data_IF_010205611893
#
_entry.id   IF_010205611893
#
_cell.length_a   1.000
_cell.length_b   1.000
_cell.length_c   1.000
_cell.angle_alpha   90.00
_cell.angle_beta   90.00
_cell.angle_gamma   90.00
#
_symmetry.space_group_name_H-M   'P 1'
#
loop_
_entity.id
_entity.type
_entity.pdbx_description
1 polymer ?
#
# COMPACT_ATOMS: atom_id res chain seq x y z
N UNK A 1 -3.28 10.38 -18.27
CA UNK A 1 -2.34 9.63 -19.10
C UNK A 1 -1.47 8.95 -17.98
N UNK A 2 -0.71 7.65 -18.65
CA UNK A 2 0.01 6.67 -18.41
C UNK A 2 1.35 6.47 -19.09
N UNK A 3 2.26 5.89 -19.06
CA UNK A 3 3.53 5.30 -20.03
C UNK A 3 3.48 4.51 -19.95
N UNK A 4 3.37 3.35 -20.65
CA UNK A 4 3.90 1.77 -20.04
C UNK A 4 5.26 1.54 -20.46
N UNK A 5 5.71 0.35 -20.33
CA UNK A 5 7.28 -0.12 -20.41
C UNK A 5 8.04 -0.01 -21.67
N UNK A 6 6.98 -0.05 -22.51
CA UNK A 6 7.72 -0.15 -24.18
C UNK A 6 7.47 1.46 -24.73
N UNK A 7 7.11 2.07 -23.63
CA UNK A 7 7.65 3.85 -23.74
C UNK A 7 5.93 4.28 -24.63
N UNK A 8 4.85 3.25 -24.71
CA UNK A 8 3.54 3.83 -25.77
C UNK A 8 2.59 4.53 -24.61
N UNK A 9 2.43 5.40 -24.77
CA UNK A 9 1.14 6.56 -24.10
C UNK A 9 -0.16 6.59 -24.33
N UNK A 10 -0.94 5.85 -22.81
CA UNK A 10 -2.51 6.31 -23.12
C UNK A 10 -2.81 7.09 -21.83
N UNK A 11 -4.21 7.74 -22.68
CA UNK A 11 -4.79 8.55 -22.51
C UNK A 11 -6.08 8.45 -22.05
N UNK A 12 -6.71 8.61 -21.10
CA UNK A 12 -8.42 8.56 -20.97
C UNK A 12 -9.13 9.70 -20.89
N UNK A 13 -10.27 10.39 -21.59
CA UNK A 13 -10.60 11.87 -21.58
C UNK A 13 -12.39 11.12 -21.86
N UNK A 14 -13.03 12.74 -21.95
CA UNK A 14 -14.45 12.25 -22.12
C UNK A 14 -14.47 12.91 -24.06
N UNK A 15 -15.30 12.59 -24.51
CA UNK A 15 -15.89 12.50 -25.76
C UNK A 15 -17.19 12.21 -26.43
N UNK A 16 -17.94 13.10 -26.64
CA UNK A 16 -19.70 12.64 -27.18
C UNK A 16 -19.49 11.97 -28.20
N UNK A 17 -20.35 10.85 -28.21
CA UNK A 17 -20.89 9.82 -28.67
C UNK A 17 -22.20 9.97 -29.86
N UNK A 18 -22.53 9.36 -30.63
CA UNK A 18 -23.54 9.47 -31.61
C UNK A 18 -24.80 9.05 -31.09
N UNK A 19 -25.72 10.52 -30.07
CA UNK A 19 -26.83 9.88 -29.25
C UNK A 19 -26.75 9.55 -28.15
N UNK A 20 -25.38 10.20 -27.62
CA UNK A 20 -24.94 9.60 -26.12
C UNK A 20 -24.24 10.49 -25.77
N UNK A 21 -24.27 10.91 -24.19
CA UNK A 21 -23.96 12.02 -23.82
C UNK A 21 -22.54 12.41 -23.81
N UNK A 22 -21.57 12.55 -22.67
CA UNK A 22 -20.14 12.17 -22.91
C UNK A 22 -19.90 10.56 -22.31
N UNK A 23 -18.85 10.08 -23.29
CA UNK A 23 -18.65 8.68 -22.91
C UNK A 23 -17.31 8.93 -22.90
N UNK A 24 -16.68 7.99 -21.78
CA UNK A 24 -15.17 7.42 -21.63
C UNK A 24 -14.50 7.42 -23.33
N UNK A 25 -13.41 8.20 -23.42
CA UNK A 25 -12.83 7.88 -24.69
C UNK A 25 -11.32 7.41 -24.12
N UNK A 26 -10.86 6.33 -24.15
CA UNK A 26 -9.91 5.81 -24.19
C UNK A 26 -8.54 5.73 -25.57
N UNK A 27 -7.42 6.27 -25.47
CA UNK A 27 -6.51 6.32 -26.65
C UNK A 27 -5.20 5.60 -26.60
N UNK A 28 -4.97 5.07 -27.14
CA UNK A 28 -3.22 4.75 -26.85
C UNK A 28 -2.23 4.80 -27.56
N UNK A 29 -1.25 5.59 -27.42
CA UNK A 29 -0.54 5.85 -29.10
C UNK A 29 0.69 4.98 -29.16
N UNK A 30 1.90 4.51 -29.68
CA UNK A 30 3.07 4.43 -29.78
C UNK A 30 3.89 5.41 -29.00
N UNK A 31 5.37 4.94 -28.60
CA UNK A 31 6.54 5.76 -28.29
C UNK A 31 6.83 7.11 -29.68
N UNK A 32 6.33 6.95 -31.01
CA UNK A 32 6.52 7.68 -32.10
C UNK A 32 4.90 8.49 -31.96
N UNK A 33 4.05 8.60 -31.33
CA UNK A 33 3.45 9.07 -31.73
C UNK A 33 1.87 8.47 -32.77
N UNK A 34 2.45 7.41 -32.68
CA UNK A 34 1.33 7.00 -33.76
C UNK A 34 0.11 6.43 -33.14
N UNK A 35 -1.37 6.38 -33.64
CA UNK A 35 -2.39 6.08 -33.11
C UNK A 35 -2.40 4.59 -33.01
N UNK A 36 -2.77 3.65 -32.18
CA UNK A 36 -2.44 1.74 -31.84
C UNK A 36 -3.95 1.81 -31.87
N UNK A 37 -4.59 2.20 -30.54
CA UNK A 37 -6.18 2.20 -30.81
C UNK A 37 -6.91 3.16 -30.21
N UNK A 38 -7.92 3.40 -30.43
CA UNK A 38 -8.98 4.00 -29.68
C UNK A 38 -10.23 3.27 -29.19
N UNK A 39 -10.52 3.05 -27.75
CA UNK A 39 -12.20 2.55 -27.55
C UNK A 39 -12.87 3.77 -26.41
N UNK A 40 -14.03 3.64 -26.65
CA UNK A 40 -15.24 4.54 -26.41
C UNK A 40 -15.98 3.41 -25.40
N UNK A 41 -16.53 3.72 -23.81
CA UNK A 41 -17.10 3.05 -23.63
C UNK A 41 -18.50 4.21 -23.04
N UNK A 42 -19.69 3.27 -22.89
CA UNK A 42 -21.01 4.41 -22.46
C UNK A 42 -21.59 3.57 -21.43
N UNK A 43 -22.05 4.01 -20.57
CA UNK A 43 -22.62 3.48 -19.69
C UNK A 43 -24.14 3.00 -19.87
N UNK A 44 -24.60 2.51 -18.94
CA UNK A 44 -26.11 2.08 -19.02
C UNK A 44 -26.72 3.39 -18.93
N UNK A 45 -26.60 4.53 -18.57
CA UNK A 45 -27.57 5.56 -18.57
C UNK A 45 -27.28 6.54 -19.73
N UNK A 46 -27.08 6.04 -20.90
CA UNK A 46 -26.71 6.66 -22.73
C UNK A 46 -27.17 8.88 -22.17
N UNK A 47 -28.43 9.23 -21.56
CA UNK A 47 -28.05 10.55 -21.53
C UNK A 47 -27.06 10.89 -20.41
N UNK A 48 -26.66 10.34 -19.50
CA UNK A 48 -25.89 10.87 -18.51
C UNK A 48 -24.20 10.58 -19.08
N UNK A 49 -23.72 11.94 -18.29
CA UNK A 49 -22.57 11.37 -18.42
C UNK A 49 -20.85 10.25 -17.84
N UNK A 50 -20.31 9.57 -18.63
CA UNK A 50 -19.79 8.88 -18.13
C UNK A 50 -17.98 9.57 -17.94
N UNK A 51 -17.45 10.09 -16.99
CA UNK A 51 -16.61 11.13 -17.36
C UNK A 51 -15.08 9.84 -16.70
N UNK A 52 -14.15 10.04 -17.50
CA UNK A 52 -12.70 9.74 -16.36
C UNK A 52 -11.78 10.44 -15.80
N UNK A 53 -11.62 9.65 -14.32
CA UNK A 53 -10.84 10.55 -13.98
C UNK A 53 -9.09 10.23 -13.23
N UNK A 54 -9.20 9.00 -13.73
CA UNK A 54 -7.61 7.95 -13.57
C UNK A 54 -7.21 7.65 -14.66
N UNK A 55 -6.03 7.15 -14.76
CA UNK A 55 -5.80 5.88 -15.85
C UNK A 55 -3.96 5.66 -15.44
N UNK A 56 -4.50 4.33 -15.60
CA UNK A 56 -2.79 3.01 -15.12
C UNK A 56 -2.58 2.21 -16.08
N UNK A 57 -1.60 1.67 -15.65
CA UNK A 57 -1.26 0.61 -16.29
C UNK A 57 -0.27 -0.63 -15.64
N UNK A 58 -0.57 -2.15 -15.85
CA UNK A 58 0.12 -3.14 -15.12
C UNK A 58 1.90 -3.14 -16.26
N UNK A 59 2.10 -4.21 -15.29
CA UNK A 59 3.38 -4.73 -15.80
C UNK A 59 3.37 -5.64 -17.21
N UNK A 60 2.27 -6.37 -17.39
CA UNK A 60 1.94 -6.82 -18.75
C UNK A 60 1.30 -5.66 -19.93
N UNK A 61 0.87 -4.43 -19.44
CA UNK A 61 0.73 -3.63 -20.48
C UNK A 61 -0.91 -3.67 -20.99
N UNK A 62 -1.31 -3.95 -19.48
CA UNK A 62 -3.31 -3.56 -19.82
C UNK A 62 -3.11 -2.27 -19.13
N UNK A 63 -4.29 -1.95 -19.44
CA UNK A 63 -4.46 -0.17 -19.07
C UNK A 63 -5.80 -0.34 -18.25
N UNK A 64 -5.82 0.31 -17.31
CA UNK A 64 -7.30 0.43 -16.47
C UNK A 64 -7.21 1.64 -16.18
N UNK A 65 -8.57 1.82 -16.43
CA UNK A 65 -9.57 3.85 -16.74
C UNK A 65 -10.56 3.09 -15.21
N UNK A 66 -10.31 4.91 -14.63
CA UNK A 66 -11.65 4.72 -13.38
C UNK A 66 -11.91 6.00 -13.61
N UNK A 67 -13.18 6.40 -13.17
CA UNK A 67 -14.23 7.44 -13.75
C UNK A 67 -15.91 7.12 -13.07
N UNK A 68 -16.43 8.42 -13.42
CA UNK A 68 -17.81 8.05 -12.86
C UNK A 68 -18.71 7.56 -13.70
N UNK A 69 -19.48 6.62 -13.61
CA UNK A 69 -20.32 6.50 -14.68
C UNK A 69 -22.05 6.37 -13.96
N UNK A 70 -23.23 6.71 -14.44
CA UNK A 70 -24.52 6.59 -13.94
C UNK A 70 -25.23 5.12 -14.58
N UNK A 71 -25.71 4.12 -13.02
CA UNK A 71 -25.94 3.18 -13.57
C UNK A 71 -27.52 3.30 -13.85
N UNK A 72 -28.04 1.29 -13.88
CA UNK A 72 -29.76 1.79 -14.57
C UNK A 72 -30.59 2.39 -13.76
N UNK A 73 -30.28 2.19 -12.04
CA UNK A 73 -31.07 2.74 -10.73
C UNK A 73 -30.24 3.16 -9.88
N UNK A 74 -29.38 3.43 -10.48
CA UNK A 74 -28.43 4.32 -9.40
C UNK A 74 -27.71 5.25 -9.67
N UNK A 75 -26.95 6.44 -9.01
CA UNK A 75 -26.46 7.83 -9.33
C UNK A 75 -25.49 7.49 -9.78
N UNK A 76 -24.42 8.74 -10.34
CA UNK A 76 -22.83 8.50 -10.40
C UNK A 76 -22.64 7.02 -9.53
N UNK A 77 -21.87 6.22 -10.26
CA UNK A 77 -21.25 5.41 -9.30
C UNK A 77 -19.80 5.65 -9.88
N UNK A 78 -18.34 4.42 -8.99
CA UNK A 78 -17.57 4.28 -9.75
C UNK A 78 -17.62 3.45 -10.80
N UNK A 79 -16.91 4.03 -11.82
CA UNK A 79 -16.56 2.76 -13.05
C UNK A 79 -15.31 2.76 -13.34
N UNK A 80 -14.75 1.02 -13.31
CA UNK A 80 -13.37 0.79 -13.26
C UNK A 80 -13.12 0.19 -14.76
N UNK A 81 -12.37 0.07 -15.44
CA UNK A 81 -12.43 -0.84 -17.32
C UNK A 81 -11.20 -1.01 -17.07
N UNK A 82 -10.98 -2.04 -17.60
CA UNK A 82 -9.79 -3.15 -17.44
C UNK A 82 -9.64 -2.98 -19.32
N UNK A 83 -8.77 -3.05 -19.85
CA UNK A 83 -8.14 -3.26 -21.42
C UNK A 83 -7.12 -4.02 -21.51
N UNK A 84 -7.06 -4.73 -22.10
CA UNK A 84 -5.93 -5.57 -23.19
C UNK A 84 -4.89 -4.37 -23.73
N UNK A 85 -3.31 -5.08 -23.86
CA UNK A 85 -2.42 -4.00 -24.94
C UNK A 85 -2.93 -3.72 -25.86
N UNK A 86 -3.71 -4.59 -26.51
CA UNK A 86 -4.55 -4.32 -27.99
C UNK A 86 -5.86 -3.65 -27.84
N UNK A 87 -6.50 -3.01 -26.81
CA UNK A 87 -6.91 -2.82 -26.21
C UNK A 87 -8.35 -3.39 -26.33
N UNK A 88 -9.24 -4.54 -26.38
CA UNK A 88 -10.00 -5.46 -26.02
C UNK A 88 -10.24 -5.32 -24.46
N UNK A 89 -11.42 -5.07 -24.49
CA UNK A 89 -11.76 -4.83 -22.75
C UNK A 89 -11.90 -6.26 -22.38
N UNK A 90 -11.41 -5.99 -21.33
CA UNK A 90 -11.46 -7.63 -20.43
C UNK A 90 -12.37 -7.55 -19.42
N UNK A 91 -12.58 -6.39 -18.90
CA UNK A 91 -13.93 -6.24 -17.50
C UNK A 91 -14.33 -4.73 -17.41
N UNK A 92 -15.15 -4.53 -17.09
CA UNK A 92 -15.73 -3.40 -16.26
C UNK A 92 -16.49 -4.09 -15.03
N UNK A 93 -16.15 -2.79 -13.88
CA UNK A 93 -16.70 -2.97 -12.54
C UNK A 93 -17.02 -1.76 -11.59
N UNK A 94 -18.28 -1.71 -11.46
CA UNK A 94 -18.78 -0.71 -10.43
C UNK A 94 -18.81 -0.88 -9.23
N UNK A 95 -19.02 0.50 -8.35
CA UNK A 95 -19.30 0.26 -7.14
C UNK A 95 -19.67 1.66 -6.65
N UNK A 96 -20.95 1.63 -6.09
CA UNK A 96 -22.20 1.72 -5.82
C UNK A 96 -22.43 2.75 -4.18
N UNK A 97 -21.33 2.68 -3.77
CA UNK A 97 -21.05 3.04 -2.53
C UNK A 97 -22.04 1.93 -1.24
N UNK A 98 -22.57 2.89 -0.63
CA UNK A 98 -23.54 2.00 0.56
C UNK A 98 -24.99 2.66 -0.08
N UNK A 99 -25.07 3.57 -0.70
CA UNK A 99 -26.93 3.63 -0.74
C UNK A 99 -26.79 4.27 -2.30
N UNK A 100 -27.58 3.24 -3.01
CA UNK A 100 -27.96 3.24 -4.23
C UNK A 100 -28.02 4.98 -5.10
N UNK A 101 -28.01 6.00 -4.15
CA UNK A 101 -28.74 7.43 -4.53
C UNK A 101 -27.32 8.52 -4.42
N UNK A 102 -26.53 7.58 -3.70
CA UNK A 102 -25.32 8.67 -3.47
C UNK A 102 -23.90 8.60 -4.62
N UNK A 103 -23.27 10.05 -4.27
CA UNK A 103 -22.91 10.30 -5.50
C UNK A 103 -21.35 9.81 -5.11
N UNK A 104 -20.80 9.12 -5.87
CA UNK A 104 -19.56 8.07 -5.83
C UNK A 104 -18.64 8.70 -6.74
N UNK A 105 -17.22 8.98 -6.08
CA UNK A 105 -16.90 9.50 -7.43
C UNK A 105 -15.86 9.03 -7.23
N UNK A 106 -14.56 7.98 -7.97
CA UNK A 106 -12.90 7.85 -8.25
C UNK A 106 -12.43 9.04 -8.18
N UNK A 107 -11.26 9.28 -7.81
CA UNK A 107 -10.04 10.33 -8.12
C UNK A 107 -8.95 9.27 -8.42
N UNK A 108 -8.72 8.53 -7.60
CA UNK A 108 -6.79 7.91 -8.41
C UNK A 108 -6.93 6.23 -8.96
N UNK A 109 -6.56 5.64 -9.67
CA UNK A 109 -6.32 4.27 -9.72
C UNK A 109 -4.70 3.99 -9.37
N UNK A 110 -4.61 3.34 -9.06
CA UNK A 110 -2.67 2.11 -8.97
C UNK A 110 -2.81 0.68 -9.05
N UNK A 111 -1.77 0.29 -9.81
CA UNK A 111 -1.63 -1.32 -9.73
C UNK A 111 -0.80 -1.63 -8.98
N UNK A 112 -1.03 -2.95 -8.60
CA UNK A 112 0.19 -3.88 -7.62
C UNK A 112 1.23 -4.33 -8.57
N UNK A 113 2.08 -5.10 -8.44
CA UNK A 113 2.84 -6.00 -8.57
C UNK A 113 2.36 -7.11 -9.54
N UNK A 114 1.55 -7.81 -8.93
CA UNK A 114 0.48 -8.69 -9.40
C UNK A 114 -0.29 -8.47 -10.12
N UNK A 115 -0.16 -7.09 -10.62
CA UNK A 115 -1.54 -7.22 -11.81
C UNK A 115 -2.74 -6.97 -11.07
N UNK A 116 -2.62 -6.60 -9.92
CA UNK A 116 -4.10 -6.23 -8.85
C UNK A 116 -4.14 -4.66 -9.63
N UNK A 117 -5.61 -3.83 -8.77
CA UNK A 117 -5.86 -2.71 -9.05
C UNK A 117 -6.60 -2.38 -8.22
N UNK A 118 -6.19 -0.74 -7.71
CA UNK A 118 -6.27 -0.41 -6.42
C UNK A 118 -7.23 0.96 -7.00
N UNK A 119 -8.50 1.57 -6.29
CA UNK A 119 -9.14 2.60 -7.18
C UNK A 119 -9.28 3.40 -5.61
N UNK A 120 -8.94 4.78 -5.19
CA UNK A 120 -9.50 5.69 -4.32
C UNK A 120 -10.37 6.40 -4.94
N UNK A 121 -11.41 6.87 -3.72
CA UNK A 121 -12.02 7.96 -3.97
C UNK A 121 -12.94 8.38 -2.98
N UNK A 122 -14.33 9.02 -3.24
CA UNK A 122 -15.12 9.39 -2.29
C UNK A 122 -16.57 8.84 -2.77
N UNK A 123 -17.13 8.44 -1.54
CA UNK A 123 -18.47 7.88 -1.31
C UNK A 123 -19.19 7.76 -0.05
N UNK A 124 -20.80 8.18 0.04
CA UNK A 124 -21.27 8.71 0.92
C UNK A 124 -21.42 7.81 2.34
N UNK A 125 -21.50 8.21 3.26
CA UNK A 125 -21.70 7.06 4.71
C UNK A 125 -22.71 7.08 5.59
N UNK A 126 -23.02 6.21 6.40
CA UNK A 126 -24.21 6.49 6.97
C UNK A 126 -23.89 7.64 8.55
N UNK A 127 -24.25 8.44 8.31
CA UNK A 127 -24.48 9.78 9.08
C UNK A 127 -23.12 10.72 9.11
N UNK A 128 -22.34 10.51 8.21
CA UNK A 128 -21.37 11.20 7.52
C UNK A 128 -21.31 12.06 6.65
N UNK A 129 -20.55 12.87 5.95
CA UNK A 129 -20.81 13.17 4.36
C UNK A 129 -19.97 12.37 3.75
N UNK A 130 -19.47 12.75 2.59
CA UNK A 130 -18.47 11.97 1.83
C UNK A 130 -17.17 11.15 2.01
N UNK A 131 -17.24 10.18 2.45
CA UNK A 131 -15.56 9.62 3.28
C UNK A 131 -14.48 9.28 2.37
N UNK A 132 -13.94 8.58 2.48
CA UNK A 132 -12.51 7.88 1.35
C UNK A 132 -12.97 6.61 1.49
N UNK A 133 -13.33 6.14 0.46
CA UNK A 133 -13.26 4.88 -0.16
C UNK A 133 -12.32 4.00 -0.81
N UNK A 134 -11.45 2.72 -0.82
CA UNK A 134 -10.30 2.54 -1.53
C UNK A 134 -11.50 1.28 -1.26
N UNK A 135 -10.86 0.80 -3.14
CA UNK A 135 -11.27 -0.82 -3.36
C UNK A 135 -9.82 -1.29 -3.90
N UNK A 136 -9.82 -2.40 -4.05
CA UNK A 136 -8.65 -3.42 -4.65
C UNK A 136 -9.50 -4.52 -5.20
N UNK A 137 -9.07 -4.87 -6.67
CA UNK A 137 -9.54 -5.52 -7.18
C UNK A 137 -8.20 -6.72 -7.83
N UNK A 138 -8.58 -8.10 -7.78
CA UNK A 138 -7.88 -8.77 -8.71
C UNK A 138 -7.68 -8.81 -10.32
N UNK A 139 -6.85 -9.05 -10.71
CA UNK A 139 -6.45 -8.98 -12.09
C UNK A 139 -7.45 -9.51 -12.87
N UNK A 140 -8.60 -10.11 -12.50
CA UNK A 140 -9.63 -10.98 -13.35
C UNK A 140 -10.95 -9.78 -12.62
N UNK A 141 -10.56 -9.38 -11.88
CA UNK A 141 -11.51 -8.03 -11.33
C UNK A 141 -12.50 -8.77 -10.40
N UNK A 142 -12.42 -9.26 -9.39
CA UNK A 142 -12.79 -9.09 -8.96
C UNK A 142 -12.34 -8.73 -7.17
N UNK A 143 -13.28 -8.49 -6.46
CA UNK A 143 -13.40 -7.42 -5.26
C UNK A 143 -12.57 -7.98 -4.22
N UNK A 144 -11.25 -7.82 -4.04
CA UNK A 144 -10.35 -8.37 -2.84
C UNK A 144 -10.82 -8.04 -1.56
N UNK A 145 -11.05 -6.67 -1.31
CA UNK A 145 -11.13 -5.91 -0.38
C UNK A 145 -11.64 -4.21 -0.97
N UNK A 146 -12.66 -3.67 0.14
CA UNK A 146 -12.61 -2.66 0.14
C UNK A 146 -12.48 -2.29 1.63
N UNK A 147 -12.43 -0.88 1.74
CA UNK A 147 -11.86 0.41 3.07
C UNK A 147 -12.20 1.51 3.01
N UNK A 148 -13.21 1.78 4.14
CA UNK A 148 -13.74 3.42 4.61
C UNK A 148 -12.82 3.91 5.60
N UNK A 149 -12.34 5.25 5.20
CA UNK A 149 -11.90 6.33 6.13
C UNK A 149 -12.95 7.34 6.40
N UNK A 150 -13.09 7.69 7.71
CA UNK A 150 -14.48 8.41 7.95
C UNK A 150 -13.22 9.05 8.87
N UNK A 151 -13.41 10.47 8.97
CA UNK A 151 -12.50 11.16 10.06
C UNK A 151 -13.17 11.13 11.85
N UNK A 152 -13.01 11.46 12.92
CA UNK A 152 -13.32 11.60 13.95
C UNK A 152 -14.36 12.84 13.92
N UNK A 153 -15.12 13.74 12.91
CA UNK A 153 -15.62 14.81 12.95
C UNK A 153 -16.77 14.38 11.61
N UNK A 154 -16.84 13.51 11.20
CA UNK A 154 -17.85 12.72 10.15
C UNK A 154 -17.77 13.90 9.01
N UNK A 155 -16.56 14.43 8.90
CA UNK A 155 -16.75 15.47 7.63
C UNK A 155 -16.50 15.14 6.12
N UNK A 156 -15.88 16.28 5.37
CA UNK A 156 -16.28 15.53 4.51
C UNK A 156 -14.13 15.01 4.59
N UNK A 157 -13.96 13.65 3.52
CA UNK A 157 -12.66 13.21 3.53
C UNK A 157 -12.42 12.86 2.35
N UNK A 158 -11.75 13.13 1.20
CA UNK A 158 -11.56 13.06 0.39
C UNK A 158 -10.10 12.59 -0.29
N UNK A 159 -9.70 11.80 -1.20
CA UNK A 159 -8.50 11.40 -1.35
C UNK A 159 -7.86 12.15 -2.90
N UNK A 160 -6.94 12.73 -2.95
CA UNK A 160 -6.66 13.58 -4.07
C UNK A 160 -5.24 12.26 -4.92
N UNK A 161 -5.09 11.61 -4.55
CA UNK A 161 -4.11 10.94 -4.98
C UNK A 161 -3.91 9.33 -4.28
N UNK A 162 -3.33 8.48 -5.05
CA UNK A 162 -3.03 6.92 -4.45
C UNK A 162 -1.72 6.35 -4.66
N UNK A 163 -1.05 5.86 -3.90
CA UNK A 163 0.21 5.18 -5.09
C UNK A 163 0.41 4.17 -4.07
N UNK A 164 1.15 2.74 -4.77
CA UNK A 164 1.32 1.95 -3.83
C UNK A 164 2.85 2.23 -3.53
N UNK A 165 3.57 1.66 -2.65
CA UNK A 165 5.26 1.76 -2.32
C UNK A 165 5.68 0.25 -2.98
N UNK A 166 6.87 0.20 -2.64
CA UNK A 166 7.74 -0.94 -3.05
C UNK A 166 7.16 -2.15 -1.85
N UNK A 167 6.52 -2.05 -1.26
CA UNK A 167 5.94 -2.78 0.43
C UNK A 167 4.86 -3.54 -0.27
N UNK A 168 4.27 -3.02 -0.94
CA UNK A 168 2.89 -3.39 -1.56
C UNK A 168 1.60 -2.42 -0.59
N UNK A 169 2.11 -1.09 0.20
CA UNK A 169 1.51 -0.86 1.31
C UNK A 169 0.68 0.50 -0.07
N UNK A 170 -0.87 0.32 0.49
CA UNK A 170 -1.22 1.96 -0.19
C UNK A 170 -1.14 3.08 0.37
N UNK A 171 -0.67 3.83 -0.55
CA UNK A 171 -0.60 5.73 0.08
C UNK A 171 -1.28 6.00 -0.06
N UNK A 172 -1.64 7.15 0.41
CA UNK A 172 -3.24 8.10 -0.03
C UNK A 172 -2.88 9.17 0.86
N UNK A 173 -3.16 10.23 0.01
CA UNK A 173 -2.89 11.83 0.11
C UNK A 173 -4.23 12.44 -0.07
N UNK A 174 -4.82 13.07 0.85
CA UNK A 174 -5.96 13.63 0.46
C UNK A 174 -6.49 15.07 1.61
N UNK A 175 -7.64 15.53 1.75
CA UNK A 175 -8.01 16.25 2.55
C UNK A 175 -8.64 14.95 3.51
N UNK A 176 -8.77 15.62 4.69
CA UNK A 176 -9.89 15.09 5.59
C UNK A 176 -10.59 16.19 7.18
N UNK A 177 -11.72 16.31 7.15
CA UNK A 177 -12.32 16.94 8.36
C UNK A 177 -11.55 16.71 9.54
N UNK A 178 -10.83 17.61 10.45
CA UNK A 178 -10.29 17.54 11.34
C UNK A 178 -11.55 18.02 12.58
N UNK A 179 -11.07 17.82 13.76
CA UNK A 179 -12.20 18.52 15.01
C UNK A 179 -11.57 19.50 15.16
N UNK A 180 -12.66 20.66 15.30
CA UNK A 180 -12.09 22.17 15.52
C UNK A 180 -11.12 22.63 14.33
N UNK A 181 -10.48 22.05 13.44
CA UNK A 181 -9.84 22.48 12.69
C UNK A 181 -10.57 22.79 11.20
N UNK A 182 -11.01 22.16 10.56
CA UNK A 182 -11.57 22.33 9.67
C UNK A 182 -10.88 21.66 8.23
N UNK A 183 -11.14 21.53 7.25
CA UNK A 183 -10.32 20.94 6.45
C UNK A 183 -8.53 21.14 6.60
N UNK A 184 -8.03 19.48 6.55
CA UNK A 184 -6.81 19.07 6.72
C UNK A 184 -6.63 18.50 5.81
N UNK A 185 -4.74 18.37 5.41
CA UNK A 185 -4.01 17.27 4.54
C UNK A 185 -3.60 16.24 5.56
N UNK A 186 -3.71 15.18 4.64
CA UNK A 186 -3.73 13.41 5.71
C UNK A 186 -3.27 12.61 4.12
N UNK A 187 -2.11 12.30 4.94
CA UNK A 187 -1.93 10.72 4.41
C UNK A 187 -1.78 9.68 5.22
N UNK A 188 -2.65 8.76 4.31
CA UNK A 188 -3.02 6.92 5.13
C UNK A 188 -2.04 6.26 4.48
N UNK A 189 -1.29 5.51 5.01
CA UNK A 189 -1.13 4.32 4.68
C UNK A 189 -1.82 3.12 5.18
N UNK A 190 -2.13 2.32 3.81
CA UNK A 190 -2.48 0.59 4.36
C UNK A 190 -1.68 -0.08 4.11
N UNK A 191 -1.21 -0.50 5.16
CA UNK A 191 -0.44 -2.02 4.77
C UNK A 191 -0.92 -3.39 4.69
N UNK A 192 -0.87 -3.87 3.25
CA UNK A 192 -1.41 -5.18 2.92
C UNK A 192 -1.02 -6.43 3.75
N UNK A 193 -2.04 -6.66 4.99
CA UNK A 193 -1.61 -7.64 5.62
C UNK A 193 -1.77 -9.00 5.31
N UNK A 194 -0.49 -9.47 5.16
CA UNK A 194 -0.65 -11.06 4.77
C UNK A 194 -0.42 -11.84 6.32
N UNK A 195 -1.43 -12.18 6.98
CA UNK A 195 -1.17 -13.10 7.69
C UNK A 195 -2.76 -13.80 8.23
N UNK A 196 -2.82 -15.55 7.18
CA UNK A 196 -3.85 -16.01 8.41
C UNK A 196 -3.05 -16.19 9.29
N UNK A 197 -3.69 -15.70 10.39
CA UNK A 197 -2.79 -15.72 11.99
C UNK A 197 -3.20 -14.52 13.23
N UNK A 198 -5.01 -14.72 13.57
CA UNK A 198 -5.49 -14.25 14.75
C UNK A 198 -4.82 -13.34 15.55
N UNK A 199 -5.48 -11.71 15.32
CA UNK A 199 -5.45 -10.87 16.82
C UNK A 199 -4.67 -10.78 17.53
N UNK A 200 -3.58 -9.75 17.57
CA UNK A 200 -3.23 -8.35 18.67
C UNK A 200 -2.19 -7.74 18.16
N UNK A 201 -2.61 -6.97 18.16
CA UNK A 201 -2.25 -5.17 18.40
C UNK A 201 -0.80 -4.63 17.48
N UNK A 202 -0.66 -3.46 16.28
CA UNK A 202 0.00 -3.32 15.65
C UNK A 202 1.67 -2.99 15.26
N UNK A 203 1.90 -4.17 15.11
CA UNK A 203 3.72 -3.54 14.74
C UNK A 203 3.75 -4.66 13.15
N UNK A 204 5.02 -4.11 12.50
CA UNK A 204 5.53 -4.19 11.02
C UNK A 204 5.55 -5.60 10.85
N UNK A 205 4.72 -6.21 10.14
CA UNK A 205 4.52 -7.52 9.89
C UNK A 205 5.88 -8.24 9.74
N UNK A 206 6.73 -8.64 9.90
CA UNK A 206 8.11 -9.70 9.65
C UNK A 206 9.34 -9.43 10.24
N UNK A 207 10.05 -7.89 10.42
CA UNK A 207 10.99 -8.03 11.02
C UNK A 207 10.76 -7.73 12.39
N UNK A 208 11.10 -8.28 13.59
CA UNK A 208 10.93 -7.91 14.95
C UNK A 208 12.97 -8.31 15.72
N UNK A 209 12.65 -7.45 16.76
CA UNK A 209 13.64 -8.28 17.91
C UNK A 209 13.00 -8.07 19.21
N UNK A 210 13.16 -9.49 19.53
CA UNK A 210 12.54 -9.76 21.29
C UNK A 210 13.69 -9.18 22.21
N UNK A 211 12.86 -8.67 23.48
CA UNK A 211 13.65 -8.54 24.48
C UNK A 211 14.25 -9.97 24.42
N UNK A 212 15.93 -9.53 25.33
CA UNK A 212 16.64 -10.53 25.39
C UNK A 212 15.85 -11.03 26.87
N UNK A 213 16.02 -13.12 26.83
CA UNK A 213 15.45 -13.70 28.15
C UNK A 213 16.72 -14.59 28.28
N UNK A 214 17.12 -14.79 29.80
CA UNK A 214 16.65 -13.63 30.47
C UNK A 214 16.90 -12.49 30.78
N UNK A 215 16.44 -11.09 31.27
CA UNK A 215 16.58 -9.78 31.67
C UNK A 215 16.33 -9.58 32.86
N UNK A 216 17.21 -9.66 33.90
CA UNK A 216 18.26 -9.34 34.09
C UNK A 216 19.11 -10.87 33.66
N UNK A 217 20.29 -10.66 33.26
CA UNK A 217 21.07 -12.18 32.53
C UNK A 217 22.42 -12.25 33.28
N UNK A 218 22.67 -13.73 33.72
CA UNK A 218 23.87 -13.91 34.15
C UNK A 218 24.57 -15.32 33.91
N UNK A 219 25.50 -15.54 33.32
CA UNK A 219 26.46 -14.81 32.42
C UNK A 219 25.72 -14.77 30.79
N UNK A 220 24.57 -15.38 30.60
CA UNK A 220 24.20 -15.64 29.40
C UNK A 220 22.71 -15.80 29.12
N UNK A 221 22.44 -14.77 27.94
CA UNK A 221 21.25 -14.62 27.95
C UNK A 221 20.64 -15.19 26.10
N UNK A 222 19.44 -15.23 25.45
CA UNK A 222 19.09 -15.47 24.55
C UNK A 222 18.07 -14.31 23.93
N UNK A 223 18.69 -13.76 22.70
CA UNK A 223 18.13 -12.78 21.73
C UNK A 223 17.60 -13.27 20.36
N UNK A 224 16.19 -13.15 20.87
CA UNK A 224 15.37 -13.55 19.66
C UNK A 224 15.07 -12.31 18.67
N UNK A 225 14.61 -12.77 17.27
CA UNK A 225 14.61 -12.31 15.81
C UNK A 225 13.84 -12.31 14.96
N UNK A 226 13.04 -11.62 14.36
CA UNK A 226 12.34 -11.87 12.56
C UNK A 226 12.81 -11.15 11.76
N UNK A 227 13.25 -12.17 10.50
CA UNK A 227 13.50 -11.46 9.32
C UNK A 227 12.00 -11.88 8.27
N UNK A 228 11.36 -11.14 7.60
CA UNK A 228 10.34 -11.12 6.67
C UNK A 228 11.12 -11.69 5.22
N UNK A 229 12.51 -11.54 4.72
CA UNK A 229 12.78 -11.90 3.54
C UNK A 229 14.28 -12.62 4.11
N UNK A 230 14.80 -12.78 2.93
CA UNK A 230 16.96 -12.96 3.16
C UNK A 230 17.47 -11.52 3.29
N UNK A 231 18.40 -11.68 4.01
CA UNK A 231 18.73 -10.62 4.12
C UNK A 231 20.18 -10.91 4.78
N UNK A 232 21.06 -8.99 4.55
CA UNK A 232 22.54 -9.11 5.44
C UNK A 232 21.76 -8.74 6.85
N UNK A 233 22.28 -9.23 8.00
CA UNK A 233 22.17 -9.14 9.02
C UNK A 233 23.42 -8.87 9.90
N UNK A 234 23.21 -8.22 10.94
CA UNK A 234 24.19 -7.55 11.73
C UNK A 234 23.94 -7.18 13.31
N UNK A 235 23.75 -7.96 14.05
CA UNK A 235 23.58 -7.74 15.69
C UNK A 235 25.12 -7.60 16.28
N UNK A 236 24.63 -6.24 16.52
CA UNK A 236 26.14 -5.50 17.67
C UNK A 236 25.56 -5.28 19.15
N UNK A 237 26.57 -5.33 20.11
CA UNK A 237 26.11 -4.94 21.26
C UNK A 237 27.09 -3.97 21.68
N UNK A 238 26.58 -2.55 22.41
CA UNK A 238 27.09 -1.64 22.75
C UNK A 238 27.12 -1.38 24.21
N UNK A 239 28.23 -0.91 24.72
CA UNK A 239 27.65 -0.36 26.33
C UNK A 239 27.44 1.29 26.52
N UNK A 240 27.09 2.01 27.77
CA UNK A 240 26.42 3.08 27.82
C UNK A 240 27.08 4.43 26.75
N UNK A 241 28.62 4.04 26.70
CA UNK A 241 28.84 5.22 25.87
C UNK A 241 28.56 5.38 23.89
N UNK A 242 28.01 3.72 24.04
CA UNK A 242 27.99 3.56 22.39
C UNK A 242 29.25 2.84 21.84
N UNK A 243 29.60 2.50 22.80
CA UNK A 243 31.10 1.49 22.05
C UNK A 243 30.93 -0.01 21.98
N UNK A 244 30.83 -0.29 20.85
CA UNK A 244 30.90 -1.25 20.64
C UNK A 244 31.66 -2.14 21.24
N UNK A 245 30.65 -3.52 22.15
CA UNK A 245 31.41 -4.54 22.89
C UNK A 245 31.39 -6.30 22.48
N UNK A 246 30.39 -6.44 21.46
CA UNK A 246 30.78 -7.52 20.92
C UNK A 246 29.81 -7.55 19.60
N UNK A 247 30.11 -8.58 19.08
CA UNK A 247 28.96 -8.34 17.59
C UNK A 247 29.08 -10.18 17.66
N UNK A 248 27.46 -10.60 17.38
CA UNK A 248 26.88 -11.78 17.77
C UNK A 248 27.18 -12.31 16.00
N UNK A 249 26.55 -11.55 15.46
CA UNK A 249 26.62 -11.41 13.25
C UNK A 249 27.03 -10.98 12.98
N UNK A 250 27.25 -11.31 11.74
CA UNK A 250 27.68 -10.34 10.28
C UNK A 250 27.28 -11.08 9.06
N UNK A 251 26.19 -11.75 8.69
CA UNK A 251 25.89 -12.29 7.28
C UNK A 251 25.01 -12.23 6.80
N UNK A 252 24.34 -13.19 5.45
CA UNK A 252 22.96 -12.96 4.97
C UNK A 252 22.29 -14.35 5.79
N UNK A 253 21.67 -14.19 5.73
CA UNK A 253 20.47 -15.05 6.60
C UNK A 253 18.91 -14.97 5.95
N UNK A 254 18.58 -16.45 6.11
CA UNK A 254 17.11 -17.06 5.46
C UNK A 254 15.77 -15.85 5.96
N UNK A 255 14.82 -15.78 5.62
CA UNK A 255 13.38 -15.10 5.86
C UNK A 255 13.39 -16.35 6.87
N UNK A 256 12.54 -15.53 8.37
CA UNK A 256 11.94 -16.64 9.70
C UNK A 256 12.60 -16.00 11.10
N UNK A 257 11.88 -17.05 11.86
CA UNK A 257 12.39 -16.72 13.29
C UNK A 257 14.05 -17.55 13.16
N UNK A 258 14.84 -16.59 14.01
CA UNK A 258 16.22 -16.50 14.48
C UNK A 258 16.57 -16.38 16.05
N UNK A 259 17.55 -17.35 16.79
CA UNK A 259 17.85 -16.95 18.29
C UNK A 259 19.09 -17.43 18.09
N UNK A 260 20.01 -15.82 18.45
CA UNK A 260 21.13 -16.43 19.58
C UNK A 260 21.64 -15.89 20.76
N UNK A 261 22.19 -16.94 21.16
CA UNK A 261 22.81 -16.73 22.63
C UNK A 261 24.10 -16.20 22.65
N UNK A 262 23.43 -14.92 24.08
CA UNK A 262 25.22 -14.12 24.18
C UNK A 262 25.74 -14.57 25.27
N UNK A 263 27.06 -15.03 25.68
CA UNK A 263 27.67 -15.64 26.80
C UNK A 263 28.65 -14.27 26.88
N UNK A 264 28.57 -13.69 28.09
CA UNK A 264 29.96 -12.70 28.81
C UNK A 264 31.02 -13.64 28.96
N UNK A 265 31.18 -14.83 29.41
CA UNK A 265 31.89 -15.26 29.79
C UNK A 265 32.82 -15.92 29.13
N UNK A 266 32.47 -15.57 27.32
CA UNK A 266 33.74 -15.88 26.28
C UNK A 266 34.29 -14.33 25.92
N UNK A 267 33.91 -13.28 26.69
CA UNK A 267 34.63 -12.11 26.33
C UNK A 267 35.40 -11.70 26.57
N UNK A 268 36.24 -11.16 25.76
CA UNK A 268 37.49 -10.55 26.18
C UNK A 268 37.43 -9.03 25.31
N UNK A 269 37.67 -8.01 26.08
CA UNK A 269 37.89 -8.35 27.84
C UNK A 269 36.47 -8.63 28.14
N UNK A 270 36.94 -9.06 29.82
CA UNK A 270 35.45 -9.32 30.53
C UNK A 270 34.66 -7.88 30.37
N UNK A 271 33.36 -8.12 30.25
CA UNK A 271 32.75 -6.95 30.38
C UNK A 271 32.07 -6.97 32.04
N UNK A 272 31.74 -5.78 32.43
CA UNK A 272 31.36 -5.57 33.38
C UNK A 272 29.68 -5.51 33.97
N UNK A 273 29.40 -5.66 35.26
CA UNK A 273 27.73 -5.61 35.62
C UNK A 273 27.39 -4.17 35.12
N UNK A 274 26.17 -4.15 34.21
CA UNK A 274 25.75 -2.78 34.28
C UNK A 274 24.91 -3.27 32.60
N UNK A 275 24.30 -1.46 32.28
CA UNK A 275 23.46 -1.45 31.14
C UNK A 275 24.11 -1.94 29.86
N UNK A 276 23.74 -2.68 28.68
CA UNK A 276 24.02 -2.53 27.38
C UNK A 276 23.07 -2.07 26.27
N UNK A 277 23.18 -2.23 24.98
CA UNK A 277 22.35 -2.08 24.35
C UNK A 277 22.86 -3.03 23.20
N UNK A 278 22.07 -3.84 22.66
CA UNK A 278 22.02 -4.47 21.31
C UNK A 278 21.17 -4.02 19.72
N UNK A 279 21.97 -3.64 19.42
CA UNK A 279 21.21 -3.10 17.82
C UNK A 279 21.27 -4.83 16.62
N UNK A 280 20.11 -4.54 16.37
CA UNK A 280 20.02 -5.64 15.51
C UNK A 280 19.98 -4.25 14.06
N UNK A 281 20.79 -4.52 12.84
CA UNK A 281 21.02 -4.25 11.34
C UNK A 281 20.70 -5.53 10.64
N UNK A 282 19.42 -5.05 9.44
CA UNK A 282 18.96 -5.73 8.48
C UNK A 282 18.87 -5.24 7.30
N UNK A 283 18.99 -5.67 6.31
CA UNK A 283 19.20 -5.60 4.88
C UNK A 283 18.49 -6.49 3.70
N UNK A 284 17.62 -6.10 3.75
CA UNK A 284 16.75 -7.18 2.36
C UNK A 284 17.82 -7.13 1.23
N UNK A 285 17.99 -8.76 0.43
CA UNK A 285 18.53 -8.73 -1.02
C UNK A 285 17.95 -8.37 -1.67
N UNK A 286 16.30 -8.77 -1.55
CA UNK A 286 15.48 -8.36 -3.04
C UNK A 286 15.26 -7.38 -2.87
N UNK A 287 14.86 -6.25 -2.01
CA UNK A 287 14.64 -5.20 -2.27
C UNK A 287 15.39 -3.95 -1.41
N UNK A 288 16.61 -3.96 -1.08
CA UNK A 288 17.46 -2.84 -0.35
C UNK A 288 16.86 -2.66 0.95
N UNK A 289 15.50 -2.57 1.25
CA UNK A 289 15.18 -2.15 2.95
C UNK A 289 16.00 -2.28 3.65
N UNK A 290 16.16 -1.31 4.66
CA UNK A 290 17.23 -1.06 5.89
C UNK A 290 16.25 -1.36 6.97
N UNK A 291 16.16 -1.92 7.78
CA UNK A 291 15.53 -1.83 9.11
C UNK A 291 16.68 -1.90 10.68
N UNK A 292 16.30 -1.17 11.21
CA UNK A 292 17.38 -0.90 12.63
C UNK A 292 16.34 -0.98 13.93
N UNK A 293 16.72 -2.11 14.89
CA UNK A 293 15.96 -1.97 15.98
C UNK A 293 17.44 -1.77 17.41
N UNK A 294 17.01 -1.05 18.27
CA UNK A 294 17.59 -1.42 19.65
C UNK A 294 17.03 -1.81 20.25
N UNK A 295 17.42 -2.67 21.46
CA UNK A 295 16.70 -3.00 23.14
C UNK A 295 17.75 -2.99 24.14
N UNK A 296 17.59 -2.71 25.00
CA UNK A 296 18.33 -2.53 26.55
C UNK A 296 18.29 -3.61 26.94
N UNK A 297 19.49 -4.38 27.62
CA UNK A 297 19.33 -5.57 28.50
C UNK A 297 20.71 -5.07 29.31
N UNK A 298 20.34 -5.99 31.13
CA UNK A 298 21.18 -5.78 32.13
C UNK A 298 21.85 -7.19 32.47
N UNK A 299 22.70 -6.99 32.71
CA UNK A 299 23.90 -7.95 33.38
C UNK A 299 24.27 -7.19 34.74
N UNK A 300 23.95 -8.66 35.27
CA UNK A 300 24.31 -8.10 36.98
C UNK A 300 25.32 -9.89 37.09
N UNK A 301 26.47 -9.79 38.01
CA UNK A 301 27.45 -10.62 38.65
C UNK A 301 27.61 -10.98 39.67
#
# INVERSE_FOLDING_TARGET
>A
MTIDNNGDIAIAGSSVGSGTSLDFAVLKYSSMGELLWLRRYTGPATSSPDEPKAIAHDSAGNIYVTGTSVGQSTSYDYLTVKYSPSGDMIWDRRYTGQFNNSFDEPTGICTDASGNVLVAGMSDGIGALSDMVILKYDSAGTLIWNTRYNSASNGFDKPNKISIDNYESVLISGAVTGVGTGMDFAVLKYSQLTAVGSTTELSPSGFSLSQNYPNPFNPSTTIGFTLPFDGSVSLNIFDVEGKKVAQLINKIMPAGSHSLTFNVSESKPQLPTGTYFYRLNYVALNSGMQFSNVKKMLLIK
#
